data_IF_171597756831
#
_entry.id   IF_171597756831
#
_cell.length_a   1.000
_cell.length_b   1.000
_cell.length_c   1.000
_cell.angle_alpha   90.00
_cell.angle_beta   90.00
_cell.angle_gamma   90.00
#
_symmetry.space_group_name_H-M   'P 1'
#
loop_
_entity.id
_entity.type
_entity.pdbx_description
1 polymer ?
#
# COMPACT_ATOMS: atom_id res chain seq x y z
N UNK A 1 14.00 29.08 57.61
CA UNK A 1 13.20 28.55 56.53
C UNK A 1 12.71 27.18 56.30
N UNK A 2 12.20 26.60 56.91
CA UNK A 2 11.86 24.97 57.18
C UNK A 2 10.57 24.61 55.87
N UNK A 3 11.01 24.25 55.13
CA UNK A 3 9.96 22.99 53.97
C UNK A 3 9.32 22.22 55.09
N UNK A 4 7.75 21.93 54.73
CA UNK A 4 6.98 21.72 55.05
C UNK A 4 7.24 20.22 54.53
N UNK A 5 7.47 19.42 54.69
CA UNK A 5 7.72 17.47 54.24
C UNK A 5 6.20 17.14 53.98
N UNK A 6 5.16 17.44 53.45
CA UNK A 6 3.89 16.73 53.42
C UNK A 6 4.05 15.42 53.18
N UNK A 7 3.64 14.77 54.42
CA UNK A 7 3.52 13.24 54.23
C UNK A 7 2.78 12.73 52.97
N UNK A 8 3.26 12.24 52.22
CA UNK A 8 2.34 11.26 51.00
C UNK A 8 2.32 10.43 52.04
N UNK A 9 0.77 10.59 52.17
CA UNK A 9 -0.56 9.43 52.55
C UNK A 9 -0.67 8.53 51.55
N UNK A 10 -0.71 7.63 52.06
CA UNK A 10 -1.26 5.97 51.73
C UNK A 10 -2.79 6.70 50.71
N UNK A 11 -3.29 6.94 51.14
CA UNK A 11 -4.38 7.68 50.61
C UNK A 11 -4.64 8.27 48.88
N UNK A 12 -3.44 8.76 48.73
CA UNK A 12 -3.37 10.08 47.79
C UNK A 12 -2.64 8.77 47.01
N UNK A 13 -2.05 7.85 47.21
CA UNK A 13 -1.37 6.98 46.46
C UNK A 13 -2.22 5.86 45.74
N UNK A 14 -3.58 5.93 46.38
CA UNK A 14 -4.57 5.23 46.20
C UNK A 14 -5.77 5.89 45.42
N UNK A 15 -5.75 7.10 45.55
CA UNK A 15 -6.72 8.22 44.85
C UNK A 15 -5.85 8.08 43.18
N UNK A 16 -4.45 7.88 43.00
CA UNK A 16 -3.88 8.74 41.87
C UNK A 16 -3.52 7.16 41.00
N UNK A 17 -3.90 5.73 41.53
CA UNK A 17 -3.82 4.42 41.17
C UNK A 17 -5.62 4.38 40.56
N UNK A 18 -6.34 5.25 41.08
CA UNK A 18 -7.74 4.71 40.53
C UNK A 18 -7.91 5.88 39.29
N UNK A 19 -7.78 6.87 39.56
CA UNK A 19 -7.82 7.92 38.30
C UNK A 19 -6.70 6.99 36.90
N UNK A 20 -5.61 6.97 37.91
CA UNK A 20 -4.88 6.45 35.95
C UNK A 20 -5.41 5.16 35.91
N UNK A 21 -5.64 4.10 36.40
CA UNK A 21 -6.41 2.96 35.63
C UNK A 21 -7.52 3.33 35.14
N UNK A 22 -8.60 4.39 35.72
CA UNK A 22 -10.01 4.35 34.54
C UNK A 22 -9.27 5.28 33.65
N UNK A 23 -8.14 5.99 33.59
CA UNK A 23 -8.12 6.79 32.45
C UNK A 23 -7.34 5.81 31.61
N UNK A 24 -7.10 5.05 31.94
CA UNK A 24 -6.19 3.79 30.85
C UNK A 24 -7.13 3.26 30.23
N UNK A 25 -8.20 2.98 31.31
CA UNK A 25 -9.42 1.90 30.32
C UNK A 25 -10.18 2.54 29.49
N UNK A 26 -10.20 3.73 29.50
CA UNK A 26 -11.08 4.58 28.53
C UNK A 26 -10.11 5.06 27.74
N UNK A 27 -9.06 5.42 27.35
CA UNK A 27 -8.16 5.34 26.57
C UNK A 27 -7.65 4.13 25.42
N UNK A 28 -7.32 2.66 26.19
CA UNK A 28 -7.46 1.46 25.35
C UNK A 28 -8.46 1.00 24.81
N UNK A 29 -9.75 1.64 25.00
CA UNK A 29 -10.98 1.10 24.17
C UNK A 29 -11.06 2.24 22.81
N UNK A 30 -10.55 3.45 22.95
CA UNK A 30 -11.01 4.51 21.75
C UNK A 30 -9.67 4.11 20.88
N UNK A 31 -8.60 3.47 21.62
CA UNK A 31 -7.04 3.48 20.36
C UNK A 31 -7.03 2.86 19.27
N UNK A 32 -7.90 1.44 19.69
CA UNK A 32 -8.18 0.41 18.37
C UNK A 32 -8.84 0.72 17.22
N UNK A 33 -9.91 1.95 17.35
CA UNK A 33 -10.59 1.78 16.35
C UNK A 33 -10.01 2.71 15.18
N UNK A 34 -9.59 3.82 16.31
CA UNK A 34 -9.13 4.58 15.07
C UNK A 34 -7.45 4.08 14.39
N UNK A 35 -7.01 3.35 15.25
CA UNK A 35 -5.71 2.64 14.91
C UNK A 35 -5.89 1.41 13.34
N UNK A 36 -7.06 1.23 13.12
CA UNK A 36 -7.73 0.54 12.19
C UNK A 36 -7.81 1.15 11.01
N UNK A 37 -8.75 2.40 11.48
CA UNK A 37 -9.61 3.39 9.96
C UNK A 37 -7.73 3.52 9.63
N UNK A 38 -6.97 4.33 10.01
CA UNK A 38 -5.41 5.24 9.66
C UNK A 38 -5.21 3.70 9.20
N UNK A 39 -5.30 2.72 9.12
CA UNK A 39 -4.09 1.69 8.74
C UNK A 39 -4.95 1.47 7.05
N UNK A 40 -6.29 1.91 6.91
CA UNK A 40 -7.00 1.04 5.59
C UNK A 40 -6.77 2.29 4.98
N UNK A 41 -6.59 3.46 5.43
CA UNK A 41 -6.92 4.67 4.25
C UNK A 41 -5.02 4.64 4.33
N UNK A 42 -4.01 4.47 4.81
CA UNK A 42 -2.48 4.30 4.20
C UNK A 42 -2.23 3.25 3.28
N UNK A 43 -3.21 1.90 3.34
CA UNK A 43 -3.49 1.27 2.56
C UNK A 43 -3.65 1.62 0.91
N UNK A 44 -5.25 2.55 1.07
CA UNK A 44 -5.44 2.49 -0.26
C UNK A 44 -4.79 3.97 -0.67
N UNK A 45 -4.14 4.61 -0.09
CA UNK A 45 -3.56 5.80 -0.60
C UNK A 45 -1.88 4.87 -1.18
N UNK A 46 -1.54 3.94 -0.19
CA UNK A 46 -0.34 2.99 -0.82
C UNK A 46 -0.42 2.58 -2.16
N UNK A 47 -1.53 2.05 -2.73
CA UNK A 47 -1.86 1.12 -3.98
C UNK A 47 -2.41 1.79 -4.75
N UNK A 48 -3.01 3.04 -4.45
CA UNK A 48 -3.21 4.53 -5.59
C UNK A 48 -2.14 4.69 -5.98
N UNK A 49 -0.88 5.16 -5.15
CA UNK A 49 0.19 5.95 -5.73
C UNK A 49 1.08 4.68 -6.38
N UNK A 50 0.94 3.36 -5.83
CA UNK A 50 1.92 2.48 -6.66
C UNK A 50 1.30 2.13 -7.85
N UNK A 51 0.28 2.45 -8.52
CA UNK A 51 -0.47 2.35 -9.34
C UNK A 51 -0.01 3.25 -10.58
N UNK A 52 -0.07 4.79 -9.99
CA UNK A 52 0.04 6.10 -10.55
C UNK A 52 1.63 6.03 -10.82
N UNK A 53 2.30 5.53 -9.74
CA UNK A 53 3.67 5.67 -10.04
C UNK A 53 4.12 4.26 -11.35
N UNK A 54 3.38 3.41 -11.72
CA UNK A 54 3.63 2.46 -12.24
C UNK A 54 3.11 2.87 -14.30
N UNK A 55 1.52 3.89 -13.96
CA UNK A 55 1.89 4.33 -15.29
C UNK A 55 2.86 5.21 -15.34
N UNK A 56 3.09 5.75 -14.80
CA UNK A 56 4.58 6.64 -14.74
C UNK A 56 5.79 6.06 -15.68
N UNK A 57 5.96 4.60 -14.80
CA UNK A 57 6.84 4.07 -15.54
C UNK A 57 6.70 3.54 -16.52
N UNK A 58 5.61 3.26 -16.96
CA UNK A 58 5.46 2.57 -18.49
C UNK A 58 5.42 3.63 -19.60
N UNK A 59 4.96 4.73 -18.42
CA UNK A 59 4.34 5.94 -20.20
C UNK A 59 6.61 7.00 -20.37
N UNK A 60 7.37 6.69 -19.27
CA UNK A 60 8.60 7.25 -19.37
C UNK A 60 9.84 6.37 -19.76
N UNK A 61 9.46 5.02 -19.05
CA UNK A 61 10.65 4.05 -19.13
C UNK A 61 10.58 3.01 -21.03
N UNK A 62 11.33 3.02 -21.39
CA UNK A 62 11.28 2.63 -23.40
C UNK A 62 12.50 1.44 -22.97
N UNK A 63 12.30 0.71 -22.22
CA UNK A 63 13.18 -0.41 -22.03
C UNK A 63 13.70 -1.14 -22.94
N UNK A 64 12.94 -1.06 -23.80
CA UNK A 64 12.40 -2.68 -25.25
C UNK A 64 12.61 -1.78 -26.40
N UNK A 65 13.02 -1.70 -27.13
CA UNK A 65 13.17 -1.71 -28.95
C UNK A 65 11.72 -1.80 -29.37
N UNK A 66 10.78 -2.47 -28.76
CA UNK A 66 9.22 -2.94 -29.02
C UNK A 66 8.21 -1.78 -28.16
N UNK A 67 8.62 -0.80 -27.23
CA UNK A 67 7.85 -0.26 -26.89
C UNK A 67 8.05 -0.20 -25.35
N UNK A 68 6.99 0.23 -24.55
CA UNK A 68 6.85 1.16 -23.37
C UNK A 68 6.08 -0.53 -22.27
N UNK A 69 6.79 -0.87 -21.10
CA UNK A 69 6.68 -2.06 -20.67
C UNK A 69 6.20 -1.84 -19.01
N UNK A 70 5.47 -2.57 -18.34
CA UNK A 70 5.60 -2.59 -17.23
C UNK A 70 6.62 -3.57 -15.95
N UNK A 71 7.31 -3.08 -15.42
CA UNK A 71 8.44 -3.97 -14.75
C UNK A 71 7.65 -5.25 -14.28
N UNK A 72 8.40 -6.56 -14.63
CA UNK A 72 8.63 -7.63 -14.02
C UNK A 72 8.57 -7.52 -12.57
N UNK A 73 7.69 -8.42 -11.62
CA UNK A 73 7.60 -8.39 -10.12
C UNK A 73 8.91 -8.45 -9.57
N UNK A 74 10.01 -9.17 -9.94
CA UNK A 74 11.47 -9.55 -9.89
C UNK A 74 11.97 -8.28 -9.89
N UNK A 75 11.88 -7.28 -11.38
CA UNK A 75 12.84 -5.87 -11.54
C UNK A 75 11.96 -4.77 -10.74
N UNK A 76 10.41 -5.15 -10.53
CA UNK A 76 10.01 -3.83 -9.04
C UNK A 76 10.35 -4.08 -7.92
N UNK A 77 10.76 -5.42 -7.54
CA UNK A 77 11.26 -5.86 -6.12
C UNK A 77 12.77 -5.30 -6.63
N UNK A 78 13.69 -5.32 -7.37
CA UNK A 78 15.06 -5.24 -7.28
C UNK A 78 15.36 -3.85 -7.72
N UNK A 79 14.20 -3.01 -8.16
CA UNK A 79 14.58 -1.49 -8.24
C UNK A 79 13.55 -0.37 -7.62
N UNK A 80 12.90 -1.01 -6.70
CA UNK A 80 11.77 -0.80 -5.86
C UNK A 80 12.12 0.84 -5.58
N UNK A 81 12.97 1.32 -4.90
CA UNK A 81 13.11 2.54 -4.49
C UNK A 81 13.56 3.67 -5.86
N UNK A 82 13.42 3.22 -6.68
CA UNK A 82 13.68 3.78 -7.92
C UNK A 82 12.32 4.02 -8.62
N UNK A 83 11.07 2.65 -8.59
CA UNK A 83 9.75 2.99 -9.37
C UNK A 83 9.11 3.36 -8.47
N UNK A 84 8.92 2.98 -7.55
CA UNK A 84 8.16 3.37 -6.11
C UNK A 84 8.26 4.57 -5.21
N UNK A 85 9.09 5.04 -4.60
CA UNK A 85 10.92 5.79 -4.04
C UNK A 85 10.15 4.92 -2.17
N UNK A 86 10.39 6.34 -1.28
CA UNK A 86 11.33 5.54 -0.15
C UNK A 86 10.10 5.71 0.87
N UNK A 87 8.90 6.03 0.97
CA UNK A 87 8.49 6.92 2.06
C UNK A 87 7.32 5.85 2.62
N UNK A 88 6.13 5.27 1.88
CA UNK A 88 5.34 4.37 2.04
C UNK A 88 4.91 3.49 2.49
N UNK A 89 5.10 2.99 0.90
CA UNK A 89 5.36 1.13 0.54
C UNK A 89 6.51 0.73 0.89
N UNK A 90 6.78 -0.63 1.47
CA UNK A 90 7.63 -0.96 1.45
C UNK A 90 7.53 -2.39 0.69
N UNK A 91 8.98 -2.90 -0.11
CA UNK A 91 9.47 -3.68 -0.85
C UNK A 91 9.30 -4.77 0.09
N UNK A 92 9.14 -5.17 1.02
CA UNK A 92 8.76 -6.36 1.62
C UNK A 92 7.14 -6.68 1.44
N UNK A 93 6.15 -5.93 1.29
CA UNK A 93 5.10 -5.90 1.36
C UNK A 93 4.19 -6.19 -0.12
N UNK A 94 5.30 -6.32 -1.29
CA UNK A 94 5.12 -6.75 -2.65
C UNK A 94 5.41 -8.34 -2.60
N UNK A 95 4.36 -8.95 -3.04
CA UNK A 95 4.46 -10.46 -3.34
C UNK A 95 5.28 -10.96 -4.82
N UNK A 96 5.06 -11.59 -5.60
CA UNK A 96 5.40 -12.05 -6.93
C UNK A 96 4.69 -13.18 -7.39
N UNK A 97 4.09 -14.14 -6.45
CA UNK A 97 3.22 -15.28 -6.50
C UNK A 97 2.41 -15.36 -5.52
N UNK A 98 0.89 -15.95 -5.80
CA UNK A 98 0.01 -15.98 -4.89
C UNK A 98 0.28 -17.03 -3.81
N UNK A 99 0.79 -17.78 -3.85
CA UNK A 99 1.32 -18.87 -2.68
C UNK A 99 2.62 -18.33 -1.86
N UNK A 100 3.26 -16.72 -2.14
CA UNK A 100 4.14 -15.67 -1.27
C UNK A 100 2.77 -15.10 -0.57
N UNK A 101 1.95 -14.76 -1.48
CA UNK A 101 1.10 -13.77 -0.84
C UNK A 101 -0.11 -13.97 0.15
N UNK A 102 -0.11 -15.87 0.25
CA UNK A 102 -0.97 -16.41 1.03
C UNK A 102 -2.03 -15.64 1.45
N UNK A 103 -2.85 -15.07 0.81
CA UNK A 103 -4.27 -14.13 0.97
C UNK A 103 -3.90 -12.77 1.83
N UNK A 104 -3.00 -12.39 1.10
CA UNK A 104 -2.41 -10.58 1.76
C UNK A 104 -2.91 -10.33 3.61
N UNK A 105 -1.64 -11.33 3.71
CA UNK A 105 -1.91 -11.30 5.81
C UNK A 105 -1.48 -10.11 5.80
N UNK A 106 -1.42 -8.99 6.79
CA UNK A 106 -0.48 -7.69 7.14
C UNK A 106 -0.82 -6.39 6.27
N UNK A 107 -1.11 -6.72 5.19
CA UNK A 107 -1.43 -5.36 3.93
C UNK A 107 -0.81 -5.65 3.11
N UNK A 108 -0.15 -7.22 3.09
CA UNK A 108 0.92 -7.58 1.68
C UNK A 108 -0.32 -7.26 0.59
N UNK A 109 0.75 -7.28 -0.62
CA UNK A 109 0.01 -7.27 -1.76
C UNK A 109 0.35 -7.91 -3.26
N UNK A 110 -0.02 -9.04 -3.55
CA UNK A 110 0.32 -9.33 -4.82
C UNK A 110 0.57 -8.71 -6.55
N UNK A 111 1.62 -8.39 -6.91
CA UNK A 111 1.37 -7.78 -8.29
C UNK A 111 2.36 -8.50 -9.34
N UNK A 112 1.08 -8.40 -10.37
CA UNK A 112 1.30 -9.54 -11.34
C UNK A 112 1.69 -8.75 -12.81
N UNK A 113 2.31 -8.94 -13.54
CA UNK A 113 2.85 -7.78 -14.87
C UNK A 113 2.52 -9.12 -15.60
N UNK A 114 1.96 -8.83 -16.97
CA UNK A 114 1.90 -9.88 -17.99
C UNK A 114 1.77 -8.87 -19.36
N UNK A 115 2.59 -9.22 -20.37
CA UNK A 115 2.49 -9.50 -21.96
C UNK A 115 0.92 -10.22 -22.07
N UNK A 116 -0.38 -9.32 -23.10
CA UNK A 116 -1.23 -9.55 -23.38
C UNK A 116 -1.13 -9.65 -24.97
N UNK A 117 -0.37 -11.30 -25.11
CA UNK A 117 0.04 -11.55 -26.54
C UNK A 117 -1.65 -12.29 -26.81
N UNK A 118 -1.68 -11.37 -28.31
CA UNK A 118 -2.56 -11.73 -29.22
C UNK A 118 -4.19 -11.37 -29.20
N UNK A 119 -4.13 -10.28 -28.58
CA UNK A 119 -5.59 -9.80 -28.39
C UNK A 119 -5.38 -8.17 -28.65
N UNK A 120 -6.64 -7.46 -29.09
CA UNK A 120 -6.79 -6.41 -29.88
C UNK A 120 -7.27 -5.19 -28.51
N UNK A 121 -5.96 -5.02 -28.25
CA UNK A 121 -5.83 -3.97 -26.90
C UNK A 121 -6.56 -2.78 -27.16
N UNK A 122 -7.78 -2.19 -26.70
CA UNK A 122 -8.40 -0.81 -27.15
C UNK A 122 -7.59 0.10 -25.89
N UNK A 123 -6.90 0.79 -26.72
CA UNK A 123 -6.73 1.82 -25.65
C UNK A 123 -8.24 2.84 -25.23
N UNK A 124 -8.22 3.24 -23.60
CA UNK A 124 -9.09 4.26 -23.12
C UNK A 124 -8.71 5.35 -24.35
N UNK A 125 -10.20 5.69 -25.15
CA UNK A 125 -10.15 6.89 -26.20
C UNK A 125 -9.71 8.45 -26.07
N UNK A 126 -9.20 8.40 -24.62
CA UNK A 126 -8.13 10.05 -24.27
C UNK A 126 -7.17 10.02 -24.56
N UNK A 127 -6.65 10.46 -25.92
CA UNK A 127 -5.54 11.40 -26.63
C UNK A 127 -4.48 10.19 -26.19
N UNK A 128 -3.71 10.62 -27.28
CA UNK A 128 -2.64 10.03 -27.27
C UNK A 128 -1.41 10.90 -27.67
N UNK A 129 -0.20 11.11 -26.85
CA UNK A 129 1.11 11.76 -27.33
C UNK A 129 1.40 10.36 -28.83
N UNK A 130 1.87 11.35 -30.10
CA UNK A 130 1.67 10.73 -31.57
C UNK A 130 2.66 9.56 -31.27
N UNK A 131 3.28 9.04 -30.62
CA UNK A 131 4.95 8.14 -30.78
C UNK A 131 4.84 6.85 -30.41
N UNK A 132 3.57 6.60 -29.93
CA UNK A 132 4.01 4.82 -29.36
C UNK A 132 3.32 3.91 -30.39
N UNK A 133 4.57 3.82 -31.51
CA UNK A 133 4.61 2.61 -32.55
C UNK A 133 4.37 1.36 -31.96
N UNK A 134 3.50 0.47 -32.16
CA UNK A 134 3.68 -0.84 -31.49
C UNK A 134 3.75 -0.74 -29.90
N UNK A 135 2.49 -0.53 -28.85
CA UNK A 135 2.72 -0.89 -27.70
C UNK A 135 2.23 -2.29 -27.90
N UNK A 136 3.14 -2.71 -27.21
CA UNK A 136 3.18 -4.44 -26.58
C UNK A 136 2.46 -4.26 -25.82
N UNK A 137 1.18 -5.03 -26.08
CA UNK A 137 -0.53 -4.64 -24.72
C UNK A 137 0.26 -5.00 -22.85
N UNK A 138 0.96 -4.45 -22.48
CA UNK A 138 0.86 -5.08 -21.08
C UNK A 138 0.24 -4.47 -20.22
N UNK A 139 -0.25 -5.05 -19.65
CA UNK A 139 -1.18 -4.96 -18.02
C UNK A 139 0.00 -4.98 -16.66
N UNK A 140 -0.57 -4.80 -15.87
CA UNK A 140 -0.38 -5.35 -14.61
C UNK A 140 -1.91 -5.16 -13.86
N UNK A 141 -1.62 -5.81 -12.56
CA UNK A 141 -2.15 -5.72 -11.42
C UNK A 141 -2.16 -5.99 -10.02
N UNK A 142 -2.91 -5.03 -9.17
CA UNK A 142 -2.55 -4.98 -7.47
C UNK A 142 -3.58 -5.68 -7.17
N UNK A 143 -3.06 -7.05 -6.55
CA UNK A 143 -4.41 -7.90 -5.51
C UNK A 143 -3.88 -7.59 -4.42
N UNK A 144 -4.91 -7.16 -3.29
CA UNK A 144 -4.82 -7.01 -1.66
C UNK A 144 -5.83 -7.34 -1.40
N UNK A 145 -5.78 -7.47 0.11
CA UNK A 145 -6.92 -7.49 0.72
C UNK A 145 -7.11 -6.15 1.45
N UNK A 146 -8.63 -6.35 1.23
CA UNK A 146 -9.43 -5.18 1.95
C UNK A 146 -9.18 -5.37 3.75
N UNK A 147 -9.04 -4.64 4.22
CA UNK A 147 -8.65 -4.52 6.14
C UNK A 147 -9.92 -4.08 6.92
N UNK A 148 -11.40 -3.75 5.48
CA UNK A 148 -12.34 -3.38 6.37
C UNK A 148 -13.07 -4.60 6.06
N UNK A 149 -13.24 -5.31 4.94
CA UNK A 149 -13.80 -6.57 4.50
C UNK A 149 -13.38 -7.15 4.37
N UNK A 150 -12.15 -7.96 4.82
CA UNK A 150 -11.70 -9.03 5.05
C UNK A 150 -11.60 -9.24 2.68
N UNK A 151 -11.95 -8.65 2.24
CA UNK A 151 -12.68 -9.06 0.73
C UNK A 151 -11.24 -8.71 0.15
N UNK A 152 -10.87 -10.05 -1.33
CA UNK A 152 -9.75 -9.34 -2.06
C UNK A 152 -10.48 -8.62 -3.05
N UNK A 153 -9.58 -7.60 -2.76
CA UNK A 153 -9.66 -6.57 -4.46
C UNK A 153 -8.47 -6.45 -5.05
N UNK A 154 -8.99 -6.23 -6.39
CA UNK A 154 -7.74 -6.29 -7.32
C UNK A 154 -7.92 -4.86 -8.12
N UNK A 155 -6.95 -4.13 -8.55
CA UNK A 155 -6.43 -3.07 -9.11
C UNK A 155 -5.91 -3.34 -10.21
N UNK A 156 -6.25 -3.21 -11.84
CA UNK A 156 -6.01 -3.41 -13.13
C UNK A 156 -5.10 -2.14 -13.66
N UNK A 157 -4.13 -2.29 -14.67
CA UNK A 157 -3.68 -1.14 -14.96
C UNK A 157 -4.71 -0.20 -16.21
N UNK A 158 -4.82 0.74 -16.68
CA UNK A 158 -5.53 1.67 -17.22
C UNK A 158 -5.65 1.19 -19.05
N UNK A 159 -4.94 0.01 -19.25
CA UNK A 159 -4.97 -1.12 -20.76
C UNK A 159 -5.17 -2.26 -20.16
N UNK A 160 -6.71 -2.32 -20.79
CA UNK A 160 -7.42 -3.44 -20.63
C UNK A 160 -7.39 -4.72 -21.65
N UNK A 161 -7.96 -5.58 -21.62
CA UNK A 161 -8.16 -6.99 -22.86
C UNK A 161 -10.08 -6.47 -23.26
#
# INVERSE_FOLDING_TARGET
MNRRMGGYTLIELAIIIVVVSILAGLTFVGSERFSNLIKREKQRANISELSLKLERYYKYNNTSGIGHEYPSCGDLTRNFSSIVGGDSLKKEMIKCSRSDWAGGSNGEILYEASNIDGHDCTKPASGAPSDIVAATCVRHSITYKDLSTGAEKKVDSIWRD
#
